data_IF_152782113642
#
_entry.id   IF_152782113642
#
_cell.length_a   1.000
_cell.length_b   1.000
_cell.length_c   1.000
_cell.angle_alpha   90.00
_cell.angle_beta   90.00
_cell.angle_gamma   90.00
#
_symmetry.space_group_name_H-M   'P 1'
#
loop_
_entity.id
_entity.type
_entity.pdbx_description
1 polymer ?
#
# COMPACT_ATOMS: atom_id res chain seq x y z
N UNK A 1 6.18 6.04 -11.23
CA UNK A 1 5.68 6.25 -9.57
C UNK A 1 4.19 5.90 -10.45
N UNK A 2 3.50 4.50 -9.21
CA UNK A 2 2.08 4.69 -9.98
C UNK A 2 1.50 4.53 -9.12
N UNK A 3 -0.09 4.91 -8.91
CA UNK A 3 -1.04 5.16 -8.16
C UNK A 3 -1.30 3.95 -7.22
N UNK A 4 -0.91 3.80 -5.96
CA UNK A 4 -1.70 2.87 -5.03
C UNK A 4 -3.22 2.60 -5.20
N UNK A 5 -3.59 3.90 -5.06
CA UNK A 5 -5.35 4.58 -4.88
C UNK A 5 -6.34 3.95 -6.19
N UNK A 6 -7.34 3.39 -5.80
CA UNK A 6 -7.97 3.16 -6.71
C UNK A 6 -7.47 1.26 -7.31
N UNK A 7 -6.40 0.59 -6.93
CA UNK A 7 -6.20 -0.51 -7.19
C UNK A 7 -7.43 -1.47 -6.44
N UNK A 8 -7.84 -2.56 -6.74
CA UNK A 8 -8.50 -3.39 -6.25
C UNK A 8 -7.99 -4.25 -5.59
N UNK A 9 -8.22 -5.17 -4.70
CA UNK A 9 -7.99 -6.14 -3.52
C UNK A 9 -6.86 -6.93 -3.95
N UNK A 10 -7.21 -7.23 -5.27
CA UNK A 10 -6.51 -8.73 -6.33
C UNK A 10 -5.10 -7.73 -6.66
N UNK A 11 -5.55 -6.63 -7.50
CA UNK A 11 -4.19 -5.82 -7.82
C UNK A 11 -2.84 -5.50 -6.46
N UNK A 12 -3.31 -5.05 -5.63
CA UNK A 12 -3.02 -4.51 -4.69
C UNK A 12 -2.22 -6.23 -4.13
N UNK A 13 -3.21 -7.04 -4.31
CA UNK A 13 -2.07 -9.03 -3.42
C UNK A 13 -0.93 -8.87 -4.83
N UNK A 14 -1.34 -8.86 -6.16
CA UNK A 14 0.21 -8.80 -7.06
C UNK A 14 1.13 -7.64 -6.76
N UNK A 15 0.84 -6.46 -6.36
CA UNK A 15 1.80 -5.06 -6.02
C UNK A 15 2.75 -5.89 -5.16
N UNK A 16 1.97 -6.27 -3.98
CA UNK A 16 2.20 -6.62 -2.43
C UNK A 16 3.33 -8.22 -2.99
N UNK A 17 2.53 -8.80 -3.39
CA UNK A 17 3.59 -10.21 -4.30
C UNK A 17 4.34 -9.81 -5.22
N UNK A 18 4.50 -8.71 -6.28
CA UNK A 18 5.97 -8.76 -6.59
C UNK A 18 7.23 -7.85 -6.18
N UNK A 19 6.44 -6.89 -5.36
CA UNK A 19 7.96 -6.45 -4.31
C UNK A 19 8.19 -7.55 -3.38
N UNK A 20 7.81 -8.43 -3.46
CA UNK A 20 7.86 -9.47 -1.97
C UNK A 20 7.30 -9.42 -0.72
N UNK A 21 6.42 -8.34 -0.61
CA UNK A 21 5.82 -8.75 0.48
C UNK A 21 4.97 -9.78 1.17
N UNK A 22 4.58 -9.19 2.52
CA UNK A 22 4.00 -10.46 3.21
C UNK A 22 2.68 -10.19 2.31
N UNK A 23 2.00 -11.29 2.35
CA UNK A 23 0.41 -11.45 1.51
C UNK A 23 -0.74 -11.18 2.41
N UNK A 24 -0.40 -10.62 3.43
CA UNK A 24 -1.42 -10.06 4.60
C UNK A 24 -1.85 -8.29 4.39
N UNK A 25 -0.36 -8.03 4.01
CA UNK A 25 0.45 -6.35 3.72
C UNK A 25 -1.46 -5.66 2.95
N UNK A 26 -1.46 -6.87 1.96
CA UNK A 26 -2.38 -6.32 0.91
C UNK A 26 -3.97 -5.82 1.65
N UNK A 27 -3.93 -6.74 2.52
CA UNK A 27 -5.89 -6.31 3.18
C UNK A 27 -4.98 -4.94 4.06
N UNK A 28 -4.51 -4.71 5.12
CA UNK A 28 -3.81 -3.57 5.09
C UNK A 28 -3.75 -2.65 4.92
N UNK A 29 -3.13 -2.73 3.55
CA UNK A 29 -3.32 -1.31 2.84
C UNK A 29 -4.58 -1.06 2.31
N UNK A 30 -5.30 -2.29 2.31
CA UNK A 30 -6.90 -1.52 1.30
C UNK A 30 -7.10 -1.43 2.59
N UNK A 31 -7.80 -1.67 3.63
CA UNK A 31 -8.06 -1.06 5.25
C UNK A 31 -7.84 0.59 5.31
N UNK A 32 -6.13 0.63 4.78
CA UNK A 32 -5.92 2.27 5.10
C UNK A 32 -6.45 3.37 4.34
N UNK A 33 -6.25 2.41 2.80
CA UNK A 33 -6.77 3.31 1.54
C UNK A 33 -8.28 3.77 1.28
N UNK A 34 -8.82 2.43 2.40
CA UNK A 34 -10.44 2.52 1.72
C UNK A 34 -11.51 2.87 2.88
N UNK A 35 -10.73 2.35 3.85
CA UNK A 35 -11.36 2.77 5.55
C UNK A 35 -10.71 3.86 6.47
N UNK A 36 -9.83 4.06 6.03
CA UNK A 36 -9.23 4.98 7.09
C UNK A 36 -8.97 6.03 6.00
N UNK A 37 -8.90 6.08 4.83
CA UNK A 37 -8.78 7.31 3.79
C UNK A 37 -7.25 8.31 4.28
N UNK A 38 -6.00 7.42 4.13
CA UNK A 38 -4.63 8.10 4.73
C UNK A 38 -4.96 8.74 3.59
N UNK A 39 -3.38 10.00 3.71
CA UNK A 39 -2.74 10.91 2.58
C UNK A 39 -1.74 10.35 2.65
N UNK A 40 -0.61 9.64 3.06
CA UNK A 40 0.48 9.10 3.27
C UNK A 40 0.90 7.94 3.60
N UNK A 41 1.67 7.15 2.85
CA UNK A 41 1.89 5.64 3.22
C UNK A 41 2.79 5.83 4.31
N UNK A 42 3.07 6.57 5.23
CA UNK A 42 3.97 6.47 6.66
C UNK A 42 2.86 7.09 7.73
N UNK A 43 1.46 6.90 7.39
CA UNK A 43 0.49 6.55 8.02
C UNK A 43 0.07 5.07 8.37
N UNK A 44 0.47 4.45 8.01
CA UNK A 44 0.25 2.79 8.24
C UNK A 44 1.08 2.37 8.85
N UNK A 45 0.88 2.31 10.55
CA UNK A 45 1.57 2.12 11.65
C UNK A 45 1.45 0.59 11.92
N UNK A 46 0.29 0.21 11.05
CA UNK A 46 0.38 -1.31 11.31
C UNK A 46 1.17 -2.11 10.44
N UNK A 47 2.01 -1.41 9.53
CA UNK A 47 2.78 -1.73 8.12
C UNK A 47 4.21 -1.92 8.78
N UNK A 48 5.21 -3.20 8.45
CA UNK A 48 6.78 -2.82 8.88
C UNK A 48 7.12 -1.58 8.37
N UNK A 49 8.57 -1.32 8.51
CA UNK A 49 9.57 -0.26 7.60
C UNK A 49 9.62 -0.46 6.85
N UNK A 50 10.22 -1.56 6.45
CA UNK A 50 10.79 -2.21 5.17
C UNK A 50 9.15 -2.54 4.25
N UNK A 51 8.08 -2.34 4.40
CA UNK A 51 7.07 -2.66 3.97
C UNK A 51 6.83 -0.75 3.17
N UNK A 52 6.87 -0.36 4.57
CA UNK A 52 6.53 1.47 3.75
C UNK A 52 7.89 1.88 2.82
N UNK A 53 8.74 1.62 3.09
CA UNK A 53 10.15 1.87 2.42
C UNK A 53 10.13 1.28 0.85
N UNK A 54 9.53 -0.03 0.63
CA UNK A 54 9.11 -0.71 -0.75
C UNK A 54 7.62 -0.04 -1.41
N UNK A 55 6.73 0.20 -0.86
CA UNK A 55 5.75 0.99 -1.29
C UNK A 55 6.08 2.27 -1.55
N UNK A 56 6.74 3.16 -1.01
CA UNK A 56 7.30 4.53 -1.11
C UNK A 56 8.28 4.91 -2.23
N UNK A 57 9.21 3.75 -2.42
CA UNK A 57 10.20 3.14 -3.48
C UNK A 57 9.45 2.93 -5.17
N UNK A 58 8.28 2.18 -4.95
CA UNK A 58 7.75 2.08 -6.37
C UNK A 58 6.38 2.73 -6.54
N UNK A 59 5.31 3.34 -5.32
CA UNK A 59 4.25 3.74 -5.82
C UNK A 59 4.18 5.06 -4.98
N UNK A 60 3.66 6.17 -5.43
CA UNK A 60 3.20 7.30 -4.48
C UNK A 60 2.21 7.43 -4.64
N UNK A 61 1.29 7.97 -3.15
CA UNK A 61 0.09 8.22 -2.86
C UNK A 61 0.02 9.60 -3.33
N UNK A 62 -0.67 9.72 -4.97
CA UNK A 62 -0.98 10.43 -4.82
C UNK A 62 -2.32 11.18 -4.57
N UNK A 63 -2.56 12.52 -3.81
CA UNK A 63 -3.64 12.88 -3.91
C UNK A 63 -3.62 14.06 -3.96
N UNK A 64 -4.53 14.51 -5.18
CA UNK A 64 -5.54 15.29 -5.43
C UNK A 64 -6.26 15.06 -6.76
#
# INVERSE_FOLDING_TARGET
METLFGKTLTQLKEVVSTLGLKPFVDKQIASWLYQKGITSIDEMTNLTLESRQKLQEYYWQCCF
#
